data_IF_273161442133
#
_entry.id   IF_273161442133
#
_cell.length_a   1.000
_cell.length_b   1.000
_cell.length_c   1.000
_cell.angle_alpha   90.00
_cell.angle_beta   90.00
_cell.angle_gamma   90.00
#
_symmetry.space_group_name_H-M   'P 1'
#
loop_
_entity.id
_entity.type
_entity.pdbx_description
1 polymer ?
#
# COMPACT_ATOMS: atom_id res chain seq x y z
N UNK A 1 -8.88 1.71 -7.99
CA UNK A 1 -8.27 0.12 -8.47
C UNK A 1 -9.28 -0.93 -8.12
N UNK A 2 -9.62 -2.05 -9.68
CA UNK A 2 -10.66 -2.47 -9.23
C UNK A 2 -10.43 -3.80 -9.44
N UNK A 3 -11.10 -5.12 -9.03
CA UNK A 3 -11.31 -6.41 -8.95
C UNK A 3 -12.69 -7.10 -9.48
N UNK A 4 -12.81 -8.34 -10.03
CA UNK A 4 -14.06 -8.92 -10.14
C UNK A 4 -14.22 -10.26 -9.43
N UNK A 5 -15.48 -10.93 -8.82
CA UNK A 5 -15.74 -12.04 -8.79
C UNK A 5 -14.39 -13.48 -9.60
N UNK A 6 -14.25 -13.00 -10.70
CA UNK A 6 -13.61 -14.61 -11.58
C UNK A 6 -12.11 -13.80 -11.46
N UNK A 7 -12.17 -12.13 -11.45
CA UNK A 7 -10.12 -11.51 -10.90
C UNK A 7 -10.10 -11.16 -9.69
N UNK A 8 -10.28 -11.73 -8.31
CA UNK A 8 -10.04 -10.85 -7.31
C UNK A 8 -8.93 -9.93 -7.64
N UNK A 9 -8.70 -8.41 -6.60
CA UNK A 9 -7.73 -7.92 -6.36
C UNK A 9 -7.35 -8.72 -4.96
N UNK A 10 -6.00 -9.33 -5.12
CA UNK A 10 -5.68 -9.93 -4.24
C UNK A 10 -4.43 -9.64 -4.00
N UNK A 11 -4.15 -9.05 -2.31
CA UNK A 11 -2.47 -8.65 -1.60
C UNK A 11 -1.78 -8.03 -2.66
N UNK A 12 -2.12 -6.36 -3.21
CA UNK A 12 -1.76 -5.07 -3.79
C UNK A 12 -0.26 -5.51 -2.82
N UNK A 13 0.92 -4.81 -3.95
CA UNK A 13 1.54 -4.20 -3.84
C UNK A 13 2.18 -2.96 -4.30
N UNK A 14 2.89 -1.70 -3.51
CA UNK A 14 2.74 -0.34 -4.50
C UNK A 14 4.00 -0.14 -4.02
N UNK A 15 5.15 0.31 -5.18
CA UNK A 15 6.25 0.82 -5.14
C UNK A 15 6.35 2.21 -5.07
N UNK A 16 6.67 2.98 -4.21
CA UNK A 16 6.62 4.36 -4.14
C UNK A 16 8.29 4.68 -4.63
N UNK A 17 8.50 5.25 -5.53
CA UNK A 17 10.15 5.57 -6.15
C UNK A 17 10.66 7.03 -5.41
N UNK A 18 11.83 6.91 -4.62
CA UNK A 18 12.62 7.76 -3.98
C UNK A 18 11.40 8.32 -2.93
N UNK A 19 10.85 7.60 -2.25
CA UNK A 19 10.03 8.52 -0.67
C UNK A 19 10.57 7.99 0.12
N UNK A 20 11.96 7.17 0.19
CA UNK A 20 12.78 7.13 1.42
C UNK A 20 12.12 6.54 2.80
N UNK A 21 12.39 6.39 3.72
CA UNK A 21 12.48 5.24 5.31
C UNK A 21 10.73 6.18 5.64
N UNK A 22 10.33 7.04 5.65
CA UNK A 22 9.83 7.90 6.40
C UNK A 22 8.25 6.79 6.72
N UNK A 23 7.80 7.17 7.82
CA UNK A 23 6.20 6.50 8.14
C UNK A 23 5.21 6.76 7.38
N UNK A 24 4.28 5.82 6.99
CA UNK A 24 3.06 6.57 6.36
C UNK A 24 1.83 5.95 6.65
N UNK A 25 0.81 6.29 6.74
CA UNK A 25 -0.14 5.98 6.42
C UNK A 25 -0.79 5.14 5.48
N UNK A 26 -2.22 4.72 5.49
CA UNK A 26 -2.84 4.28 4.52
C UNK A 26 -3.92 3.77 4.75
N UNK A 27 -4.81 4.62 3.99
CA UNK A 27 -6.40 4.46 3.72
C UNK A 27 -7.21 3.91 2.41
N UNK A 28 -7.97 2.63 2.64
CA UNK A 28 -8.58 2.13 1.69
C UNK A 28 -9.92 2.83 1.66
N UNK A 29 -10.76 3.43 0.86
CA UNK A 29 -11.67 3.61 0.85
C UNK A 29 -12.37 5.16 1.61
N UNK A 30 -11.41 5.46 2.27
CA UNK A 30 -11.31 6.60 3.08
C UNK A 30 -11.25 5.74 4.36
N UNK A 31 -11.38 4.94 5.05
CA UNK A 31 -11.08 4.24 6.05
C UNK A 31 -9.21 4.08 6.58
N UNK A 32 -8.99 4.42 7.76
CA UNK A 32 -7.48 4.57 7.81
C UNK A 32 -7.17 3.14 8.46
N UNK A 33 -6.14 2.48 7.73
CA UNK A 33 -6.09 1.33 8.09
C UNK A 33 -4.96 1.52 9.48
N UNK A 34 -5.21 1.08 10.91
CA UNK A 34 -4.99 1.42 12.19
C UNK A 34 -3.87 -0.04 12.67
N UNK A 35 -4.21 -0.84 11.95
CA UNK A 35 -3.74 -2.11 12.35
C UNK A 35 -2.19 -2.39 11.11
N UNK A 36 -1.37 -2.82 12.02
CA UNK A 36 0.24 -3.24 11.22
C UNK A 36 0.03 -4.83 10.44
N UNK A 37 -1.08 -5.33 11.24
CA UNK A 37 -1.33 -6.57 10.37
C UNK A 37 -2.27 -6.90 8.70
N UNK A 38 -2.80 -5.45 8.59
CA UNK A 38 -3.43 -5.33 7.46
C UNK A 38 -2.34 -4.92 6.39
N UNK A 39 -1.11 -3.89 6.88
CA UNK A 39 -0.55 -3.67 5.74
C UNK A 39 1.10 -4.04 6.41
N UNK A 40 2.19 -4.07 5.51
CA UNK A 40 3.62 -4.06 5.73
C UNK A 40 4.40 -2.90 4.54
N UNK A 41 5.11 -2.42 5.08
CA UNK A 41 5.95 -1.26 4.61
C UNK A 41 7.73 -2.08 4.77
N UNK A 42 8.26 -1.89 3.47
CA UNK A 42 9.44 -1.98 3.55
C UNK A 42 10.34 -1.21 2.51
N UNK A 43 11.54 -1.33 2.73
CA UNK A 43 12.91 -0.79 2.09
C UNK A 43 13.27 -0.87 0.46
N UNK A 44 13.11 -0.54 -0.32
CA UNK A 44 14.08 -1.44 -1.26
C UNK A 44 14.83 -0.19 -1.77
N UNK A 45 16.40 -0.64 -1.50
CA UNK A 45 17.75 0.29 -1.61
C UNK A 45 18.07 0.19 -3.39
N UNK A 46 18.25 1.07 -3.38
CA UNK A 46 18.94 1.40 -4.87
C UNK A 46 20.47 2.25 -4.68
N UNK A 47 21.08 2.31 -5.35
CA UNK A 47 22.23 2.77 -5.32
C UNK A 47 22.77 4.34 -5.33
N UNK A 48 20.83 5.25 -5.29
CA UNK A 48 21.10 6.46 -5.76
C UNK A 48 20.00 6.68 -4.39
N UNK A 49 18.92 5.83 -4.47
CA UNK A 49 18.03 6.29 -3.75
C UNK A 49 16.87 5.44 -2.65
N UNK A 50 16.07 5.42 -1.53
CA UNK A 50 15.44 4.46 -1.22
C UNK A 50 14.43 4.55 -1.75
N UNK A 51 13.42 3.22 -2.19
CA UNK A 51 12.23 3.55 -2.32
C UNK A 51 11.29 2.63 -1.47
N UNK A 52 10.00 2.88 -1.14
CA UNK A 52 8.75 2.33 -0.02
C UNK A 52 8.22 1.26 -0.76
N UNK A 53 8.38 0.54 -0.04
CA UNK A 53 6.89 -0.94 -0.88
C UNK A 53 6.64 -1.04 0.34
N UNK A 54 5.11 -1.10 -0.05
CA UNK A 54 3.44 -1.36 0.91
C UNK A 54 3.09 -2.25 0.12
N UNK A 55 2.85 -3.31 1.09
CA UNK A 55 1.83 -4.45 0.43
C UNK A 55 0.43 -4.75 1.49
N UNK A 56 -0.37 -4.73 0.38
CA UNK A 56 -1.63 -4.62 1.64
C UNK A 56 -2.14 -6.25 1.54
N UNK A 57 -2.78 -6.81 3.20
CA UNK A 57 -3.03 -7.47 3.34
C UNK A 57 -4.80 -7.39 3.43
N UNK A 58 -4.86 -8.06 1.85
CA UNK A 58 -6.85 -7.99 1.49
C UNK A 58 -7.13 -8.27 -0.06
N UNK A 59 -8.50 -9.04 -0.19
CA UNK A 59 -8.78 -9.27 -1.14
C UNK A 59 -10.35 -8.53 -1.69
N UNK A 60 -10.37 -8.13 -2.46
CA UNK A 60 -11.41 -6.86 -3.33
C UNK A 60 -11.86 -7.82 -4.24
N UNK A 61 -13.31 -7.73 -4.78
CA UNK A 61 -13.67 -8.38 -6.00
C UNK A 61 -14.83 -7.01 -6.04
N UNK A 62 -14.59 -5.62 -5.83
CA UNK A 62 -15.10 -4.45 -6.13
C UNK A 62 -14.42 -3.49 -6.25
N UNK A 63 -14.49 -2.14 -6.78
CA UNK A 63 -13.34 -0.78 -7.13
C UNK A 63 -13.07 -0.60 -5.42
N UNK A 64 -11.92 -0.28 -5.16
CA UNK A 64 -11.05 0.21 -4.21
C UNK A 64 -10.46 1.24 -4.61
N UNK A 65 -10.60 2.33 -3.70
CA UNK A 65 -9.63 3.32 -3.62
C UNK A 65 -8.43 3.39 -2.68
N UNK A 66 -7.08 3.44 -2.62
CA UNK A 66 -6.00 3.37 -1.89
C UNK A 66 -5.58 4.66 -1.71
N UNK A 67 -5.05 5.24 -0.86
CA UNK A 67 -4.44 6.65 -0.69
C UNK A 67 -3.10 6.06 0.70
N UNK A 68 -1.90 6.14 -0.14
CA UNK A 68 -0.89 6.69 0.87
C UNK A 68 -0.21 8.00 1.10
N UNK A 69 -0.16 8.10 2.40
CA UNK A 69 0.63 9.19 3.08
C UNK A 69 1.52 9.63 3.72
N UNK A 70 2.31 10.20 4.14
CA UNK A 70 3.57 10.62 5.05
C UNK A 70 2.54 11.11 6.21
N UNK A 71 3.16 10.37 7.58
CA UNK A 71 2.70 10.50 8.36
C UNK A 71 4.06 11.71 9.68
N UNK A 72 4.22 12.91 9.57
CA UNK A 72 4.63 13.52 10.01
C UNK A 72 4.48 13.81 12.15
#
# INVERSE_FOLDING_TARGET
MKGSEDSPLENPAFIIKNWGRDKVGVSINGEQLSNKDLFHQGIIQNIMSEDLIIWLRMKATKEIKVNIYGIY
#
